data_IF_459610504157
#
_entry.id   IF_459610504157
#
_cell.length_a   1.000
_cell.length_b   1.000
_cell.length_c   1.000
_cell.angle_alpha   90.00
_cell.angle_beta   90.00
_cell.angle_gamma   90.00
#
_symmetry.space_group_name_H-M   'P 1'
#
loop_
_entity.id
_entity.type
_entity.pdbx_description
1 polymer ?
#
# COMPACT_ATOMS: atom_id res chain seq x y z
N UNK A 1 -20.65 -25.67 -25.56
CA UNK A 1 -19.25 -26.11 -25.12
C UNK A 1 -18.99 -24.52 -24.45
N UNK A 2 -18.36 -24.58 -22.88
CA UNK A 2 -18.35 -23.05 -22.46
C UNK A 2 -17.17 -22.94 -22.57
N UNK A 3 -16.82 -21.62 -23.22
CA UNK A 3 -15.27 -21.20 -23.13
C UNK A 3 -14.85 -20.39 -22.11
N UNK A 4 -14.11 -21.26 -21.22
CA UNK A 4 -12.73 -20.92 -19.72
C UNK A 4 -12.03 -19.82 -20.36
N UNK A 5 -12.52 -18.40 -20.51
CA UNK A 5 -12.09 -17.05 -20.86
C UNK A 5 -10.74 -17.11 -19.52
N UNK A 6 -9.24 -16.95 -20.12
CA UNK A 6 -8.38 -16.60 -19.07
C UNK A 6 -8.59 -15.71 -18.54
N UNK A 7 -8.43 -15.29 -16.71
CA UNK A 7 -8.69 -14.06 -16.47
C UNK A 7 -7.15 -13.59 -16.56
N UNK A 8 -6.92 -12.96 -17.42
CA UNK A 8 -5.67 -12.29 -17.66
C UNK A 8 -5.32 -11.38 -15.78
N UNK A 9 -4.10 -11.92 -15.46
CA UNK A 9 -3.76 -11.58 -14.22
C UNK A 9 -3.23 -10.37 -14.42
N UNK A 10 -3.73 -9.14 -13.97
CA UNK A 10 -3.02 -8.15 -14.25
C UNK A 10 -1.80 -7.19 -12.93
N UNK A 11 -0.07 -7.45 -13.50
CA UNK A 11 0.43 -7.31 -12.67
C UNK A 11 0.71 -5.90 -12.91
N UNK A 12 0.41 -4.63 -12.07
CA UNK A 12 0.74 -3.54 -11.88
C UNK A 12 2.02 -2.64 -10.93
N UNK A 13 2.74 -2.31 -11.42
CA UNK A 13 3.93 -1.55 -10.43
C UNK A 13 3.32 -0.49 -10.37
N UNK A 14 2.98 -0.32 -8.78
CA UNK A 14 2.80 0.77 -8.01
C UNK A 14 3.56 2.06 -6.83
N UNK A 15 5.18 1.64 -7.45
CA UNK A 15 6.25 2.12 -6.86
C UNK A 15 6.30 3.73 -7.61
N UNK A 16 5.79 4.14 -8.89
CA UNK A 16 5.98 5.19 -9.43
C UNK A 16 4.38 6.01 -7.98
N UNK A 17 3.69 5.96 -7.75
CA UNK A 17 2.50 5.84 -6.62
C UNK A 17 3.61 6.30 -5.51
N UNK A 18 4.37 5.45 -5.02
CA UNK A 18 4.85 5.50 -3.96
C UNK A 18 6.17 6.50 -3.57
N UNK A 19 6.05 7.63 -4.21
CA UNK A 19 7.00 8.32 -4.42
C UNK A 19 7.76 9.43 -3.08
N UNK A 20 6.98 9.09 -2.01
CA UNK A 20 6.87 10.03 -0.76
C UNK A 20 7.13 11.59 -0.87
N UNK A 21 6.07 11.56 -1.87
CA UNK A 21 6.00 13.80 -2.06
C UNK A 21 4.28 13.77 -2.38
N UNK A 22 3.81 12.85 -2.73
CA UNK A 22 2.24 12.71 -2.28
C UNK A 22 1.92 12.88 -1.65
N UNK A 23 0.63 12.47 -0.87
CA UNK A 23 -0.38 12.37 -0.08
C UNK A 23 -0.83 11.09 0.30
N UNK A 24 -1.32 10.60 1.41
CA UNK A 24 -2.03 9.39 1.72
C UNK A 24 -3.48 9.06 0.80
N UNK A 25 -4.44 10.64 0.61
CA UNK A 25 -5.76 10.54 0.08
C UNK A 25 -5.38 10.79 -1.54
N UNK A 26 -4.17 11.29 -2.09
CA UNK A 26 -3.71 11.35 -3.31
C UNK A 26 -3.36 9.94 -4.03
N UNK A 27 -2.42 8.77 -3.13
CA UNK A 27 -2.24 7.54 -3.26
C UNK A 27 -3.49 6.85 -2.94
N UNK A 28 -4.48 7.05 -2.07
CA UNK A 28 -5.22 5.82 -2.34
C UNK A 28 -6.53 6.10 -2.91
N UNK A 29 -7.15 7.27 -3.37
CA UNK A 29 -7.82 7.52 -3.92
C UNK A 29 -7.47 7.44 -5.56
N UNK A 30 -6.24 7.52 -6.04
CA UNK A 30 -6.03 6.71 -7.47
C UNK A 30 -5.97 5.04 -7.39
N UNK A 31 -5.58 4.25 -6.29
CA UNK A 31 -5.83 3.01 -6.84
C UNK A 31 -7.40 2.25 -6.60
N UNK A 32 -7.91 3.47 -5.54
CA UNK A 32 -9.84 3.43 -5.85
C UNK A 32 -10.14 3.94 -7.78
N UNK A 33 -9.60 4.54 -7.88
CA UNK A 33 -10.43 5.06 -9.11
C UNK A 33 -9.67 4.23 -10.68
N UNK A 34 -9.00 3.58 -9.76
CA UNK A 34 -8.23 2.50 -11.05
C UNK A 34 -8.72 1.02 -10.66
N UNK A 35 -10.05 1.34 -9.37
CA UNK A 35 -10.24 -0.52 -9.06
C UNK A 35 -9.20 -1.31 -9.00
N UNK A 36 -8.20 -0.63 -8.02
CA UNK A 36 -6.72 -1.89 -8.00
C UNK A 36 -7.29 -2.50 -6.48
N UNK A 37 -7.66 -1.61 -5.53
CA UNK A 37 -8.27 -2.30 -4.11
C UNK A 37 -9.53 -2.23 -3.99
N UNK A 38 -9.94 -2.57 -3.12
CA UNK A 38 -10.94 -2.78 -2.33
C UNK A 38 -11.60 -1.39 -1.98
N UNK A 39 -12.96 -1.23 -1.83
CA UNK A 39 -13.04 0.24 -1.50
C UNK A 39 -13.27 0.49 0.03
N UNK A 40 -13.53 -0.67 0.78
CA UNK A 40 -13.24 -1.48 2.04
C UNK A 40 -12.05 -1.28 2.80
N UNK A 41 -11.70 -0.64 3.91
CA UNK A 41 -10.41 -1.25 4.15
C UNK A 41 -10.64 -2.42 5.34
N UNK A 42 -9.75 -3.39 5.16
CA UNK A 42 -9.99 -4.87 5.89
C UNK A 42 -9.80 -4.43 7.24
N UNK A 43 -9.15 -3.34 7.75
CA UNK A 43 -8.56 -3.19 8.71
C UNK A 43 -8.30 -1.69 9.16
N UNK A 44 -8.66 -1.15 10.22
CA UNK A 44 -8.18 -0.04 10.47
C UNK A 44 -7.33 0.37 11.76
N UNK A 45 -5.96 0.05 11.83
CA UNK A 45 -5.23 0.33 12.70
C UNK A 45 -5.85 1.41 14.29
N UNK A 46 -5.07 0.88 15.26
CA UNK A 46 -5.04 2.32 16.43
C UNK A 46 -4.45 3.45 16.32
N UNK A 47 -3.71 3.18 15.54
CA UNK A 47 -3.08 4.91 15.05
C UNK A 47 -3.53 5.33 12.91
N UNK A 48 -4.58 5.14 13.02
CA UNK A 48 -5.77 5.59 12.05
C UNK A 48 -4.81 5.26 10.45
N UNK A 49 -4.02 3.96 10.62
CA UNK A 49 -3.27 3.62 9.29
C UNK A 49 -5.06 2.68 8.97
N UNK A 50 -5.40 3.16 7.74
CA UNK A 50 -6.48 2.22 7.28
C UNK A 50 -5.48 1.28 6.01
N UNK A 51 -5.88 -0.24 5.86
CA UNK A 51 -5.41 -1.40 5.71
C UNK A 51 -6.26 -1.65 4.43
N UNK A 52 -5.98 -1.50 3.20
CA UNK A 52 -6.72 -2.23 2.29
C UNK A 52 -6.12 -3.36 0.97
N UNK A 53 -6.96 -4.29 1.11
CA UNK A 53 -6.57 -5.53 0.43
C UNK A 53 -6.45 -4.96 -1.25
N UNK A 54 -5.70 -5.33 -2.23
CA UNK A 54 -5.58 -5.75 -3.86
C UNK A 54 -7.12 -6.33 -4.30
N UNK A 55 -7.76 -5.63 -4.62
CA UNK A 55 -9.13 -5.77 -5.83
C UNK A 55 -8.79 -7.51 -5.90
N UNK A 56 -9.61 -8.43 -6.30
CA UNK A 56 -9.75 -9.81 -6.18
C UNK A 56 -9.45 -9.56 -7.86
N UNK A 57 -8.08 -10.67 -8.52
CA UNK A 57 -7.61 -11.21 -9.56
C UNK A 57 -6.79 -9.42 -9.84
N UNK A 58 -6.52 -9.01 -9.46
CA UNK A 58 -5.28 -7.67 -8.95
C UNK A 58 -4.21 -8.39 -8.44
N UNK A 59 -2.87 -7.94 -9.46
CA UNK A 59 -1.83 -8.50 -8.46
C UNK A 59 -0.58 -7.44 -8.94
N UNK A 60 -0.70 -6.10 -7.44
CA UNK A 60 -0.11 -5.05 -7.28
C UNK A 60 1.23 -6.06 -6.82
N UNK A 61 2.33 -5.00 -7.43
CA UNK A 61 4.12 -5.28 -6.58
C UNK A 61 4.31 -3.77 -6.44
N UNK A 62 5.55 -3.61 -5.81
CA UNK A 62 6.14 -2.45 -5.02
C UNK A 62 7.83 -2.99 -4.76
N UNK A 63 8.50 -2.50 -5.50
CA UNK A 63 10.11 -2.66 -5.18
C UNK A 63 10.21 -4.34 -5.98
N UNK A 64 10.08 -4.68 -7.00
CA UNK A 64 9.10 -6.32 -7.86
C UNK A 64 9.19 -7.56 -6.20
N UNK A 65 8.53 -6.55 -5.73
CA UNK A 65 7.50 -7.82 -4.52
C UNK A 65 6.18 -7.77 -4.45
N UNK A 66 5.58 -8.16 -4.20
CA UNK A 66 4.18 -8.73 -4.34
C UNK A 66 3.51 -8.38 -3.30
N UNK A 67 2.47 -7.21 -3.01
CA UNK A 67 1.70 -6.08 -2.56
C UNK A 67 0.80 -7.26 -1.80
N UNK A 68 0.77 -7.20 -0.57
CA UNK A 68 -0.07 -7.79 0.59
C UNK A 68 -1.27 -6.96 0.91
N UNK A 69 -0.89 -5.75 1.31
CA UNK A 69 -1.58 -5.13 1.57
C UNK A 69 -1.00 -3.81 0.85
N UNK A 70 -2.49 -2.60 0.83
CA UNK A 70 -2.38 -1.38 1.02
C UNK A 70 -2.50 -0.90 1.91
N UNK A 71 -1.58 0.43 2.48
CA UNK A 71 -1.57 0.70 3.67
C UNK A 71 -1.85 2.40 3.20
N UNK A 72 -2.94 3.79 4.03
CA UNK A 72 -3.23 4.99 4.02
C UNK A 72 -3.94 5.64 5.12
N UNK A 73 -3.49 6.64 5.11
CA UNK A 73 -4.14 7.47 6.26
C UNK A 73 -4.17 9.05 5.80
N UNK A 74 -5.03 9.83 5.87
CA UNK A 74 -4.84 11.72 5.93
C UNK A 74 -5.62 12.19 6.76
N UNK A 75 -5.17 13.14 7.86
CA UNK A 75 -6.18 13.74 8.66
C UNK A 75 -7.02 14.19 7.73
N UNK A 76 -8.13 14.35 8.70
CA UNK A 76 -9.75 15.24 8.46
C UNK A 76 -9.71 14.76 6.76
N UNK A 77 -9.67 13.59 6.48
CA UNK A 77 -9.89 13.32 5.29
C UNK A 77 -11.07 12.30 4.95
N UNK A 78 -12.22 12.61 4.62
CA UNK A 78 -13.45 11.35 4.61
C UNK A 78 -13.17 10.14 4.24
N UNK A 79 -12.37 9.57 3.26
CA UNK A 79 -11.78 8.26 2.53
C UNK A 79 -11.54 7.66 3.93
N UNK A 80 -10.97 8.34 4.89
CA UNK A 80 -10.24 7.24 5.99
C UNK A 80 -11.35 7.12 7.19
N UNK A 81 -11.31 5.70 7.53
CA UNK A 81 -11.62 5.80 8.80
C UNK A 81 -11.01 6.07 10.06
N UNK A 82 -11.04 6.73 11.32
CA UNK A 82 -9.84 6.88 12.44
C UNK A 82 -10.14 5.91 13.11
N UNK A 83 -8.98 5.72 14.07
CA UNK A 83 -8.83 4.97 14.50
C UNK A 83 -8.98 5.09 15.74
N UNK A 84 -8.68 4.40 17.29
CA UNK A 84 -8.67 4.73 18.85
C UNK A 84 -8.24 5.17 19.19
N UNK A 85 -6.51 5.49 18.40
CA UNK A 85 -5.26 6.22 19.09
C UNK A 85 -4.74 7.27 18.69
N UNK A 86 -3.72 7.50 18.58
CA UNK A 86 -2.93 8.80 18.30
C UNK A 86 -2.98 8.46 16.67
N UNK A 87 -3.34 9.26 15.80
CA UNK A 87 -2.54 8.98 13.99
C UNK A 87 -1.26 8.96 14.44
N UNK A 88 -0.67 8.20 13.28
CA UNK A 88 0.91 7.94 12.72
C UNK A 88 1.20 9.50 12.69
N UNK A 89 0.82 9.96 11.80
CA UNK A 89 1.46 11.35 11.00
C UNK A 89 0.31 12.29 10.42
N UNK A 90 0.34 13.50 10.15
CA UNK A 90 -1.02 13.86 9.39
C UNK A 90 -1.16 13.50 8.47
N UNK A 91 -0.01 12.88 7.58
CA UNK A 91 0.03 11.94 6.21
C UNK A 91 0.80 10.62 6.04
N UNK A 92 0.12 9.20 5.56
CA UNK A 92 1.26 8.51 5.88
C UNK A 92 0.43 7.65 4.63
N UNK A 93 1.54 6.87 3.64
CA UNK A 93 0.60 5.60 2.63
C UNK A 93 2.06 4.78 2.59
N UNK A 94 1.75 3.64 1.76
CA UNK A 94 2.98 2.35 1.60
C UNK A 94 1.85 1.60 1.22
N UNK A 95 2.83 0.42 1.46
CA UNK A 95 2.39 -0.90 1.11
C UNK A 95 2.80 -2.07 2.43
N UNK A 96 2.31 -3.13 2.66
CA UNK A 96 3.01 -4.13 2.81
C UNK A 96 3.28 -4.83 1.85
N UNK A 97 4.42 -5.54 1.44
CA UNK A 97 4.99 -6.14 0.78
C UNK A 97 5.73 -8.06 1.11
N UNK A 98 5.27 -8.81 0.37
CA UNK A 98 5.83 -10.35 0.86
C UNK A 98 7.70 -10.56 0.67
N UNK A 99 8.48 -10.25 0.89
CA UNK A 99 9.73 -9.92 1.11
C UNK A 99 10.44 -9.98 2.23
N UNK A 100 11.78 -10.60 2.44
CA UNK A 100 12.54 -10.51 3.48
C UNK A 100 12.97 -8.57 3.81
N UNK A 101 13.00 -8.15 5.24
CA UNK A 101 13.04 -6.51 4.97
C UNK A 101 14.33 -6.29 4.57
N UNK A 102 15.34 -6.36 4.89
CA UNK A 102 16.74 -6.68 4.46
C UNK A 102 16.90 -6.33 2.25
N UNK A 103 16.72 -7.72 2.01
CA UNK A 103 16.42 -7.30 0.92
C UNK A 103 15.26 -6.17 0.17
N UNK A 104 13.48 -6.42 0.90
CA UNK A 104 13.16 -4.68 0.38
C UNK A 104 14.18 -3.61 0.54
N UNK A 105 14.97 -3.64 1.95
CA UNK A 105 15.57 -2.63 2.00
C UNK A 105 16.51 -1.98 0.92
N UNK A 106 17.28 -2.95 0.57
CA UNK A 106 18.29 -2.95 -0.65
C UNK A 106 17.37 -2.73 -1.49
N UNK A 107 16.38 -3.02 -2.37
CA UNK A 107 15.37 -2.53 -3.44
C UNK A 107 15.03 -0.93 -3.29
N UNK A 108 14.35 -0.51 -2.17
CA UNK A 108 14.04 0.45 -1.39
C UNK A 108 15.03 1.66 -2.34
N UNK A 109 16.26 1.31 -1.23
CA UNK A 109 17.25 2.23 -1.69
C UNK A 109 18.10 1.78 -3.18
N UNK A 110 17.76 1.56 -3.73
CA UNK A 110 18.62 1.06 -5.44
C UNK A 110 17.78 1.79 -6.12
N UNK A 111 16.22 1.68 -5.66
CA UNK A 111 15.18 3.07 -6.43
C UNK A 111 15.21 4.59 -6.16
N UNK A 112 16.17 4.71 -5.11
CA UNK A 112 16.70 5.93 -4.74
C UNK A 112 15.23 6.91 -3.94
N UNK A 113 14.28 5.54 -3.17
CA UNK A 113 13.14 5.93 -2.49
C UNK A 113 13.55 6.34 -1.20
N UNK A 114 12.91 7.57 -0.51
CA UNK A 114 12.71 7.78 1.14
C UNK A 114 11.81 7.05 1.89
N UNK A 115 11.27 5.84 1.15
CA UNK A 115 10.36 5.02 2.47
C UNK A 115 10.89 4.48 3.29
N UNK A 116 10.15 4.69 4.14
CA UNK A 116 10.59 3.92 5.91
C UNK A 116 10.30 2.48 5.71
N UNK A 117 11.17 1.55 5.41
CA UNK A 117 10.96 0.02 5.30
C UNK A 117 10.95 -0.36 7.33
N UNK A 118 9.96 -1.10 7.20
CA UNK A 118 9.44 -1.80 8.92
C UNK A 118 9.26 -3.14 8.98
N UNK A 119 10.01 -4.05 9.55
CA UNK A 119 9.56 -5.15 9.25
C UNK A 119 8.48 -5.88 9.90
N UNK A 120 7.58 -6.43 9.82
CA UNK A 120 6.30 -7.01 10.08
C UNK A 120 6.66 -8.07 10.55
N UNK A 121 7.17 -9.18 9.75
CA UNK A 121 7.15 -10.43 10.02
C UNK A 121 8.64 -10.87 9.17
N UNK A 122 9.47 -11.75 9.24
CA UNK A 122 10.48 -12.75 8.94
C UNK A 122 10.51 -12.48 7.15
N UNK A 123 9.19 -12.53 6.47
CA UNK A 123 8.90 -13.06 5.52
C UNK A 123 7.51 -11.93 4.41
N UNK A 124 7.32 -10.48 5.65
CA UNK A 124 6.57 -9.56 4.99
C UNK A 124 7.09 -8.31 5.53
N UNK A 125 7.29 -7.03 4.94
CA UNK A 125 7.74 -5.55 4.92
C UNK A 125 6.96 -5.12 4.32
N UNK A 126 7.15 -3.87 5.29
CA UNK A 126 6.16 -2.54 5.46
C UNK A 126 7.05 -1.46 5.10
N UNK A 127 6.41 -0.52 3.49
CA UNK A 127 7.35 0.32 2.70
C UNK A 127 6.38 1.56 2.86
N UNK A 128 6.97 2.33 4.18
CA UNK A 128 6.01 3.34 4.20
C UNK A 128 6.14 4.78 4.30
N UNK A 129 5.49 5.89 3.66
CA UNK A 129 6.04 7.24 2.92
C UNK A 129 5.00 7.82 4.44
N UNK A 130 5.66 8.85 5.13
CA UNK A 130 4.50 9.36 5.99
C UNK A 130 4.98 11.46 6.20
N UNK A 131 4.57 12.13 6.81
CA UNK A 131 4.23 13.34 6.66
C UNK A 131 3.78 13.87 8.00
N UNK A 132 4.60 14.96 8.57
CA UNK A 132 3.83 15.48 9.76
C UNK A 132 3.13 16.61 9.14
#
# INVERSE_FOLDING_TARGET
MFVLSPVLARAEAIEEQLDCKSSGHTFISALLAGGEIQSKPMRVESNSINAFRPAHGVKLTAYDYKVFVVLGYQKDDPIFAQGKGTPIADSAYGVVVTGPPDDVRDRVHQAGSNAIVHEITPVTTAVLCKSE
#
